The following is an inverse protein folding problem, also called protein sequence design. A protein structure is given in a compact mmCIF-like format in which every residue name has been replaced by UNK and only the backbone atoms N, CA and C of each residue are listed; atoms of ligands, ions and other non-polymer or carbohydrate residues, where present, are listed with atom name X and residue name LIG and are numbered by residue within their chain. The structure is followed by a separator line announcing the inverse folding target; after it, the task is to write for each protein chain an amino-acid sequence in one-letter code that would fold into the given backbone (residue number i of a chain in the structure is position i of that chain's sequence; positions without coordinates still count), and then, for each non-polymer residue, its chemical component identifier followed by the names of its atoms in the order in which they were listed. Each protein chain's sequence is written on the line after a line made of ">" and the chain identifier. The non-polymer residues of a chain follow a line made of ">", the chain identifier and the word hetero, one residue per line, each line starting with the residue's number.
data_IF_709636638169
#
_entry.id   IF_709636638169
#
_cell.length_a   1.000
_cell.length_b   1.000
_cell.length_c   1.000
_cell.angle_alpha   90.00
_cell.angle_beta   90.00
_cell.angle_gamma   90.00
#
_symmetry.space_group_name_H-M   'P 1'
#
loop_
_entity.id
_entity.type
_entity.pdbx_description
1 polymer ?
#
# COMPACT_ATOMS: atom_id res chain seq x y z
N UNK A 1 18.99 -1.53 -25.17
CA UNK A 1 17.20 -1.58 -25.87
C UNK A 1 17.24 -0.20 -25.22
N UNK A 2 16.10 0.21 -25.99
CA UNK A 2 14.84 1.54 -25.40
C UNK A 2 13.98 0.99 -24.42
N UNK A 3 13.75 1.98 -23.96
CA UNK A 3 12.36 1.72 -23.17
C UNK A 3 11.34 1.05 -23.75
N UNK A 4 10.31 1.54 -25.01
CA UNK A 4 9.95 0.62 -25.70
C UNK A 4 10.42 -0.41 -26.20
N UNK A 5 11.63 -0.90 -26.73
CA UNK A 5 11.80 -2.13 -27.38
C UNK A 5 11.73 -3.35 -26.11
N UNK A 6 12.12 -2.90 -24.43
CA UNK A 6 11.62 -3.69 -23.58
C UNK A 6 10.39 -3.74 -23.08
N UNK A 7 9.61 -2.88 -22.88
CA UNK A 7 8.29 -3.45 -22.90
C UNK A 7 7.40 -4.06 -24.04
N UNK A 8 7.88 -4.13 -25.28
CA UNK A 8 7.77 -4.47 -26.36
C UNK A 8 8.24 -6.09 -26.07
N UNK A 9 9.21 -6.38 -25.74
CA UNK A 9 9.53 -7.48 -25.21
C UNK A 9 8.86 -8.49 -23.75
N UNK A 10 8.89 -7.22 -22.80
CA UNK A 10 8.16 -7.87 -21.56
C UNK A 10 6.65 -8.05 -22.14
N UNK A 11 5.81 -7.49 -22.57
CA UNK A 11 4.52 -7.76 -23.48
C UNK A 11 4.79 -9.12 -24.31
N UNK A 12 5.64 -9.33 -25.09
CA UNK A 12 5.82 -11.01 -25.79
C UNK A 12 5.70 -11.88 -24.90
N UNK A 13 6.90 -12.11 -23.61
CA UNK A 13 7.53 -12.67 -22.88
C UNK A 13 6.48 -13.15 -21.74
N UNK A 14 5.52 -12.30 -21.30
CA UNK A 14 4.56 -12.28 -20.78
C UNK A 14 3.15 -13.53 -21.25
N UNK A 15 3.03 -13.28 -21.97
CA UNK A 15 1.74 -13.76 -23.16
C UNK A 15 2.68 -15.06 -23.01
N UNK A 16 3.86 -15.35 -23.38
CA UNK A 16 4.74 -16.41 -23.84
C UNK A 16 4.52 -17.65 -22.91
N UNK A 17 5.00 -17.33 -21.65
CA UNK A 17 5.33 -17.68 -20.60
C UNK A 17 4.41 -17.76 -19.66
N UNK A 18 3.19 -17.44 -19.64
CA UNK A 18 1.99 -17.51 -18.70
C UNK A 18 2.42 -16.73 -17.82
N UNK A 19 2.74 -15.39 -17.53
CA UNK A 19 2.84 -14.59 -16.66
C UNK A 19 1.59 -13.36 -16.54
N UNK A 20 1.15 -12.71 -15.36
CA UNK A 20 0.61 -11.67 -14.84
C UNK A 20 1.56 -10.67 -13.94
N UNK A 21 1.61 -9.64 -14.62
CA UNK A 21 2.32 -8.38 -13.87
C UNK A 21 1.52 -7.98 -13.04
N UNK A 22 1.35 -7.79 -11.94
CA UNK A 22 1.14 -6.62 -10.80
C UNK A 22 1.56 -4.95 -10.90
N UNK A 23 1.10 -4.04 -10.45
CA UNK A 23 1.72 -2.94 -10.11
C UNK A 23 1.32 -2.29 -9.52
N UNK A 24 1.34 -1.90 -8.40
CA UNK A 24 1.00 -0.68 -7.57
C UNK A 24 1.14 0.26 -8.18
N UNK A 25 0.43 1.15 -7.55
CA UNK A 25 -0.27 2.90 -8.34
C UNK A 25 1.30 3.30 -7.90
N UNK A 26 1.93 3.22 -7.23
CA UNK A 26 2.75 3.90 -6.76
C UNK A 26 4.35 3.58 -7.62
N UNK A 27 4.09 2.52 -8.64
CA UNK A 27 5.21 2.35 -9.69
C UNK A 27 5.24 3.30 -10.41
N UNK A 28 6.76 3.95 -11.54
CA UNK A 28 6.74 4.33 -12.45
C UNK A 28 5.83 4.26 -13.84
N UNK A 29 5.27 4.90 -14.93
CA UNK A 29 4.44 4.97 -15.78
C UNK A 29 4.80 3.89 -16.49
N UNK A 30 6.29 3.86 -16.75
CA UNK A 30 6.72 2.86 -17.86
C UNK A 30 6.55 1.32 -17.59
N UNK A 31 5.91 0.70 -15.71
CA UNK A 31 5.70 -0.19 -15.43
C UNK A 31 4.46 -0.30 -15.61
N UNK A 32 3.97 0.69 -15.48
CA UNK A 32 1.91 0.54 -15.31
C UNK A 32 1.69 0.39 -16.98
N UNK A 33 2.65 0.42 -17.88
CA UNK A 33 2.23 0.16 -19.26
C UNK A 33 2.08 -1.44 -19.38
N UNK A 34 3.00 -2.00 -19.10
CA UNK A 34 3.24 -3.28 -18.87
C UNK A 34 2.36 -4.23 -18.01
N UNK A 35 1.91 -3.75 -17.21
CA UNK A 35 0.96 -4.24 -16.04
C UNK A 35 0.07 -4.92 -16.80
N UNK A 36 -0.92 -6.21 -15.91
CA UNK A 36 -1.82 -6.40 -16.56
C UNK A 36 -3.09 -5.51 -15.65
N UNK A 37 -3.11 -5.53 -13.98
CA UNK A 37 -3.85 -4.98 -13.36
C UNK A 37 -2.68 -3.63 -12.57
N UNK A 38 -3.44 -2.81 -12.38
CA UNK A 38 -2.54 -1.29 -11.53
C UNK A 38 -3.50 -1.07 -10.38
N UNK A 39 -3.51 -1.05 -9.07
CA UNK A 39 -3.89 -0.61 -7.68
C UNK A 39 -3.00 -0.68 -6.72
N UNK A 40 -4.06 -0.58 -5.21
CA UNK A 40 -3.38 -0.63 -4.07
C UNK A 40 -2.91 -2.11 -3.59
N UNK A 41 -2.04 -2.41 -2.52
CA UNK A 41 -1.43 -4.40 -2.07
C UNK A 41 -2.88 -4.92 -1.81
N UNK A 42 -3.29 -4.73 -1.14
CA UNK A 42 -4.56 -5.48 -1.25
C UNK A 42 -5.24 -5.76 -2.78
N UNK A 43 -6.05 -4.83 -3.29
CA UNK A 43 -7.00 -5.45 -4.54
C UNK A 43 -5.92 -6.18 -5.61
N UNK A 44 -4.40 -5.71 -5.62
CA UNK A 44 -4.39 -6.24 -6.68
C UNK A 44 -3.63 -8.05 -5.89
N UNK A 45 -3.62 -8.20 -4.72
CA UNK A 45 -3.74 -9.16 -4.49
C UNK A 45 -4.85 -10.45 -4.45
N UNK A 46 -5.96 -9.79 -4.84
CA UNK A 46 -7.21 -10.05 -4.57
C UNK A 46 -7.82 -10.26 -6.31
N UNK A 47 -7.01 -9.34 -7.42
CA UNK A 47 -6.90 -9.44 -8.89
C UNK A 47 -6.17 -10.77 -9.15
N UNK A 48 -4.59 -10.90 -7.73
CA UNK A 48 -3.46 -11.93 -8.24
C UNK A 48 -4.43 -13.46 -7.92
N UNK A 49 -5.65 -13.51 -6.83
CA UNK A 49 -6.16 -14.69 -6.66
C UNK A 49 -7.25 -15.09 -7.79
N UNK A 50 -7.56 -14.26 -8.60
CA UNK A 50 -8.81 -14.53 -9.10
C UNK A 50 -7.85 -14.89 -11.24
N UNK A 51 -6.67 -14.15 -11.36
CA UNK A 51 -6.28 -14.58 -12.43
C UNK A 51 -6.39 -16.21 -12.38
N UNK A 52 -6.17 -16.66 -13.58
CA UNK A 52 -6.22 -18.02 -14.40
C UNK A 52 -4.22 -18.23 -14.17
N UNK A 53 -4.08 -17.21 -14.68
CA UNK A 53 -2.23 -17.74 -14.94
C UNK A 53 -1.57 -18.17 -13.26
N UNK A 54 -0.68 -18.97 -13.69
CA UNK A 54 0.11 -19.39 -12.43
C UNK A 54 1.30 -18.69 -11.51
N UNK A 55 1.87 -17.77 -12.37
CA UNK A 55 2.97 -17.26 -12.46
C UNK A 55 2.93 -15.33 -12.60
N UNK A 56 3.27 -14.86 -11.03
CA UNK A 56 2.51 -13.91 -10.61
C UNK A 56 4.08 -12.76 -10.98
N UNK A 57 4.43 -12.13 -11.39
CA UNK A 57 5.27 -10.60 -11.02
C UNK A 57 4.46 -9.37 -10.03
N UNK A 58 4.93 -9.21 -9.10
CA UNK A 58 4.52 -8.24 -7.88
C UNK A 58 5.18 -7.09 -7.96
N UNK A 59 4.84 -6.35 -8.93
CA UNK A 59 5.53 -4.58 -9.36
C UNK A 59 5.14 -3.90 -7.76
N UNK A 60 6.34 -3.77 -6.75
CA UNK A 60 5.64 -3.32 -5.27
C UNK A 60 6.86 -3.67 -4.75
N UNK A 61 6.73 -3.64 -3.12
CA UNK A 61 7.35 -4.18 -2.30
C UNK A 61 7.36 -5.26 -1.65
N UNK A 62 7.84 -6.22 -0.97
CA UNK A 62 8.30 -6.91 -0.41
C UNK A 62 6.60 -7.95 0.64
N UNK A 63 5.93 -7.29 1.38
CA UNK A 63 4.85 -7.49 2.03
C UNK A 63 3.75 -7.60 1.20
N UNK A 64 4.04 -6.91 -0.18
CA UNK A 64 3.01 -7.26 -0.86
C UNK A 64 2.43 -8.16 -1.90
N UNK A 65 4.04 -9.09 -1.90
CA UNK A 65 4.43 -9.95 -3.04
C UNK A 65 4.11 -11.21 -1.66
N UNK A 66 4.40 -11.13 -1.04
CA UNK A 66 3.85 -12.16 0.55
C UNK A 66 2.78 -11.92 0.75
N UNK A 67 1.75 -10.82 0.67
CA UNK A 67 0.22 -11.16 0.80
C UNK A 67 -0.57 -11.66 -0.42
N UNK A 68 0.72 -11.24 -1.72
CA UNK A 68 -0.41 -12.19 -2.48
C UNK A 68 -0.34 -13.70 -2.50
N UNK A 69 1.28 -13.90 -2.58
CA UNK A 69 1.28 -15.77 -1.98
C UNK A 69 0.62 -16.06 -0.75
N UNK A 70 0.62 -15.31 0.12
CA UNK A 70 -1.00 -15.84 1.22
C UNK A 70 -2.05 -16.01 0.39
N UNK A 71 -2.76 -15.11 -0.17
CA UNK A 71 -3.88 -15.25 -1.18
C UNK A 71 -3.66 -16.13 -2.06
N UNK A 72 -2.77 -16.77 -2.87
CA UNK A 72 -2.35 -16.86 -3.79
C UNK A 72 -1.73 -18.21 -3.79
N UNK A 73 -1.61 -19.50 -2.44
CA UNK A 73 -0.84 -20.39 -2.32
C UNK A 73 -0.30 -21.33 -3.68
N UNK A 74 -1.36 -21.66 -3.96
CA UNK A 74 -0.90 -22.64 -5.44
C UNK A 74 -0.16 -21.77 -6.52
N UNK A 75 0.01 -20.62 -6.44
CA UNK A 75 0.91 -19.60 -7.33
C UNK A 75 2.05 -19.29 -6.91
N UNK A 76 3.10 -19.21 -8.53
CA UNK A 76 4.17 -19.04 -7.83
C UNK A 76 4.51 -17.31 -7.85
N UNK A 77 5.03 -16.15 -6.99
CA UNK A 77 4.64 -14.92 -6.87
C UNK A 77 6.14 -14.75 -6.84
N UNK A 78 6.92 -13.98 -7.98
CA UNK A 78 8.18 -12.90 -7.95
C UNK A 78 8.01 -11.70 -7.59
N UNK A 79 9.29 -11.54 -6.28
CA UNK A 79 9.52 -9.94 -6.88
C UNK A 79 10.60 -9.50 -7.27
N UNK A 80 10.35 -8.43 -8.02
CA UNK A 80 11.10 -8.38 -9.40
C UNK A 80 12.53 -7.71 -8.63
N UNK A 81 12.60 -6.82 -8.38
CA UNK A 81 13.66 -6.22 -7.31
C UNK A 81 13.85 -6.95 -5.78
N UNK A 82 14.25 -7.57 -5.35
CA UNK A 82 14.48 -8.44 -3.89
C UNK A 82 14.86 -7.53 -2.35
N UNK A 83 15.73 -5.93 -3.01
CA UNK A 83 15.37 -5.04 -2.49
C UNK A 83 14.56 -4.00 -2.06
N UNK A 84 13.41 -4.56 -2.64
CA UNK A 84 12.29 -3.63 -2.42
C UNK A 84 11.75 -3.93 -1.11
N UNK A 85 12.15 -3.31 0.05
CA UNK A 85 11.78 -4.05 1.20
C UNK A 85 10.66 -2.83 1.40
N UNK A 86 9.88 -2.10 2.85
CA UNK A 86 8.83 -1.45 3.48
C UNK A 86 9.45 -0.98 4.52
N UNK A 87 10.45 0.47 4.75
CA UNK A 87 10.61 0.48 6.01
C UNK A 87 9.32 0.44 7.11
N UNK A 88 8.33 1.02 7.03
CA UNK A 88 7.21 0.92 7.76
C UNK A 88 6.50 -0.60 8.09
N UNK A 89 6.78 -1.38 6.83
CA UNK A 89 6.19 -2.32 7.54
C UNK A 89 7.39 -3.44 8.27
N UNK A 90 8.40 -2.93 8.19
CA UNK A 90 9.97 -3.89 9.13
C UNK A 90 10.52 -3.70 9.86
N UNK A 91 9.74 -2.06 10.09
CA UNK A 91 9.98 -1.34 11.86
C UNK A 91 9.74 -1.95 12.62
N UNK A 92 8.43 -3.30 12.75
CA UNK A 92 8.34 -3.93 14.39
C UNK A 92 8.89 -5.48 14.32
N UNK A 93 9.37 -6.10 14.69
CA UNK A 93 9.83 -6.87 15.30
C UNK A 93 8.50 -7.65 15.83
N UNK A 94 8.62 -9.24 15.95
CA UNK A 94 7.66 -10.32 16.68
C UNK A 94 7.50 -9.89 18.82
N UNK A 95 8.80 -10.06 19.09
CA UNK A 95 8.92 -9.52 20.39
C UNK A 95 8.53 -8.16 21.21
N UNK A 96 8.78 -7.40 19.73
CA UNK A 96 8.08 -5.63 20.52
C UNK A 96 6.53 -6.13 20.61
N UNK A 97 5.82 -6.92 19.53
CA UNK A 97 4.46 -7.35 19.19
C UNK A 97 3.93 -8.01 20.49
N UNK A 98 5.07 -8.76 21.01
CA UNK A 98 4.69 -9.23 22.48
C UNK A 98 4.67 -8.77 24.08
N UNK A 99 6.06 -7.62 23.31
CA UNK A 99 5.73 -6.92 24.73
C UNK A 99 4.63 -6.06 24.85
N UNK A 100 3.96 -5.14 23.84
CA UNK A 100 3.06 -4.42 23.52
C UNK A 100 1.97 -5.13 24.22
N UNK A 101 1.88 -6.44 23.61
CA UNK A 101 0.80 -7.57 24.01
C UNK A 101 0.68 -7.35 25.86
N UNK A 102 1.68 -7.99 26.13
CA UNK A 102 1.75 -7.66 27.79
C UNK A 102 1.35 -6.32 28.26
N UNK A 103 1.98 -5.30 27.67
CA UNK A 103 1.56 -4.32 27.98
C UNK A 103 -0.04 -3.64 27.70
N UNK A 104 -0.51 -4.18 26.95
CA UNK A 104 -2.01 -3.74 26.78
C UNK A 104 -2.91 -5.15 26.33
N UNK A 105 -3.29 -6.19 27.84
CA UNK A 105 -3.94 -6.82 28.10
C UNK A 105 -5.03 -7.14 27.84
N UNK A 106 -5.89 -8.04 26.88
CA UNK A 106 -7.56 -7.77 26.28
C UNK A 106 -7.87 -6.83 25.20
N UNK A 107 -6.55 -6.47 24.22
CA UNK A 107 -6.70 -5.53 22.70
C UNK A 107 -6.89 -6.50 22.30
N UNK A 108 -7.76 -5.98 20.85
CA UNK A 108 -7.27 -6.90 19.77
C UNK A 108 -6.29 -5.99 19.00
N UNK A 109 -5.52 -7.01 18.17
CA UNK A 109 -4.38 -6.38 17.34
C UNK A 109 -4.48 -6.42 15.92
N UNK A 110 -5.28 -4.95 16.20
CA UNK A 110 -5.46 -4.79 14.11
C UNK A 110 -3.99 -4.09 13.55
N UNK A 111 -3.92 -5.04 12.49
CA UNK A 111 -2.13 -4.71 11.88
C UNK A 111 -2.70 -4.23 10.67
N UNK A 112 -2.16 -2.77 10.19
CA UNK A 112 -2.23 -2.38 8.52
C UNK A 112 -1.53 -3.74 8.01
N UNK A 113 -1.92 -3.44 6.93
CA UNK A 113 -1.47 -4.52 5.44
C UNK A 113 -0.06 -4.70 5.42
N UNK A 114 0.62 -2.95 5.80
CA UNK A 114 1.64 -2.77 5.49
C UNK A 114 3.09 -3.25 6.52
N UNK A 115 3.14 -4.45 6.60
CA UNK A 115 3.57 -5.44 7.80
C UNK A 115 4.00 -6.85 7.66
N UNK A 116 5.05 -7.11 8.00
CA UNK A 116 5.48 -8.62 7.60
C UNK A 116 4.57 -9.43 7.83
N UNK A 117 4.79 -10.67 7.10
CA UNK A 117 4.02 -11.88 7.22
C UNK A 117 4.24 -12.72 8.09
N UNK A 118 5.19 -12.68 9.06
CA UNK A 118 5.96 -13.12 10.20
C UNK A 118 4.92 -12.61 11.49
N UNK A 119 4.68 -11.43 11.33
CA UNK A 119 4.06 -10.03 12.62
C UNK A 119 2.49 -10.57 12.14
N UNK A 120 1.95 -10.71 10.93
CA UNK A 120 0.62 -11.30 11.00
C UNK A 120 0.31 -12.14 11.72
N UNK A 121 0.89 -13.50 12.01
CA UNK A 121 0.99 -14.51 12.45
C UNK A 121 0.19 -14.28 13.97
N UNK A 122 0.59 -13.06 14.69
CA UNK A 122 0.31 -12.64 15.86
C UNK A 122 -0.84 -11.87 15.50
N UNK A 123 -1.24 -11.32 14.95
CA UNK A 123 -2.59 -10.63 14.60
C UNK A 123 -3.80 -10.72 14.53
N UNK A 124 -4.65 -10.30 15.31
CA UNK A 124 -6.12 -10.59 14.87
C UNK A 124 -7.20 -10.29 13.52
N UNK A 125 -6.74 -9.29 12.95
CA UNK A 125 -7.07 -9.09 11.70
C UNK A 125 -5.93 -8.19 11.12
N UNK A 126 -6.05 -8.29 9.84
CA UNK A 126 -5.52 -7.05 8.72
C UNK A 126 -6.56 -6.30 8.40
N UNK A 127 -5.59 -4.66 8.45
CA UNK A 127 -6.79 -3.50 7.53
C UNK A 127 -6.14 -3.12 6.47
N UNK A 128 -6.71 -2.25 5.87
CA UNK A 128 -5.84 -1.44 4.17
C UNK A 128 -6.73 -0.04 5.19
N UNK A 129 -5.83 1.14 4.60
CA UNK A 129 -6.47 2.40 4.45
C UNK A 129 -7.67 2.33 3.89
N UNK A 130 -8.60 1.61 3.03
CA UNK A 130 -9.98 1.78 2.82
C UNK A 130 -10.55 0.88 3.48
N UNK A 131 -10.06 -0.13 4.24
CA UNK A 131 -10.99 -0.60 5.04
C UNK A 131 -10.77 -0.76 6.67
N UNK A 132 -9.92 0.20 6.95
CA UNK A 132 -9.61 0.56 8.43
C UNK A 132 -10.86 1.01 9.43
N UNK A 133 -11.43 1.74 9.27
CA UNK A 133 -12.60 2.25 9.74
C UNK A 133 -13.95 1.08 9.58
N UNK A 134 -14.13 0.51 8.58
CA UNK A 134 -15.00 -0.29 8.80
C UNK A 134 -15.06 -1.57 9.47
N UNK A 135 -13.44 -1.82 9.34
CA UNK A 135 -13.17 -3.25 10.44
C UNK A 135 -13.20 -2.79 11.53
N UNK A 136 -12.36 -1.65 11.97
CA UNK A 136 -12.37 -1.79 13.33
C UNK A 136 -14.15 -1.20 13.99
N UNK A 137 -14.71 -0.60 13.54
CA UNK A 137 -16.11 -0.60 13.72
C UNK A 137 -16.67 -1.80 14.00
N UNK A 138 -16.56 -2.87 13.57
CA UNK A 138 -17.12 -4.23 13.43
C UNK A 138 -16.59 -5.52 13.91
N UNK A 139 -15.16 -4.78 15.10
CA UNK A 139 -15.14 -5.84 16.10
C UNK A 139 -15.59 -5.53 17.11
N UNK A 140 -16.08 -6.06 18.06
CA UNK A 140 -16.58 -6.98 19.23
C UNK A 140 -15.63 -6.10 20.17
N UNK A 141 -14.18 -6.05 20.57
CA UNK A 141 -13.49 -5.65 21.18
C UNK A 141 -13.61 -3.81 20.98
N UNK A 142 -13.45 -2.99 21.97
CA UNK A 142 -13.70 -2.07 22.61
C UNK A 142 -12.13 -1.52 22.52
N UNK A 143 -11.32 -2.32 22.71
CA UNK A 143 -9.91 -2.22 22.76
C UNK A 143 -9.15 -2.51 21.82
N UNK A 144 -8.45 -1.59 20.85
CA UNK A 144 -7.50 -1.78 20.17
C UNK A 144 -5.94 -1.78 20.02
N UNK A 145 -5.31 -2.34 19.81
CA UNK A 145 -3.90 -2.36 19.82
C UNK A 145 -3.80 -2.02 17.98
N UNK A 146 -3.62 -1.01 17.88
CA UNK A 146 -3.28 -0.78 16.05
C UNK A 146 -1.92 -0.80 15.74
N UNK A 147 -1.21 -1.42 15.06
CA UNK A 147 0.26 -1.24 14.22
C UNK A 147 0.22 -1.54 12.99
N UNK A 148 1.57 -1.05 11.87
CA UNK A 148 2.61 -0.10 12.44
C UNK A 148 2.38 1.07 13.06
N UNK A 149 1.02 1.39 12.20
CA UNK A 149 1.31 2.79 11.48
C UNK A 149 0.05 3.86 12.45
N UNK A 150 0.80 4.72 13.70
CA UNK A 150 -0.41 5.84 14.49
C UNK A 150 -0.78 6.50 13.90
N UNK A 151 -0.61 7.21 12.70
CA UNK A 151 -1.19 8.15 12.27
C UNK A 151 -2.83 7.59 11.47
N UNK A 152 -2.63 6.46 10.68
CA UNK A 152 -3.76 6.06 10.39
C UNK A 152 -4.67 5.35 11.49
N UNK A 153 -4.02 5.14 12.63
CA UNK A 153 -4.90 4.46 13.77
C UNK A 153 -5.33 5.45 14.52
N UNK A 154 -4.64 6.84 14.68
CA UNK A 154 -5.08 7.95 14.99
C UNK A 154 -6.65 8.33 14.11
N UNK A 155 -6.72 8.44 12.83
CA UNK A 155 -7.58 8.91 11.87
C UNK A 155 -9.13 7.94 12.27
N UNK A 156 -8.42 6.60 12.15
CA UNK A 156 -9.83 5.46 12.66
C UNK A 156 -10.31 5.77 14.38
N UNK A 157 -9.84 5.98 14.98
CA UNK A 157 -9.82 6.30 16.33
C UNK A 157 -10.85 7.16 16.34
N UNK A 158 -10.46 8.57 15.59
CA UNK A 158 -11.18 10.14 15.43
C UNK A 158 -12.80 9.69 14.74
N UNK A 159 -13.06 8.28 14.32
CA UNK A 159 -14.21 8.03 13.69
C UNK A 159 -14.84 7.15 14.84
N UNK A 160 -14.37 6.91 15.77
CA UNK A 160 -15.00 5.74 16.96
C UNK A 160 -14.35 6.39 17.93
N UNK A 161 -14.69 7.34 18.90
CA UNK A 161 -14.47 7.47 19.63
C UNK A 161 -15.04 6.63 20.76
N UNK A 162 -15.84 6.00 21.05
CA UNK A 162 -15.88 5.09 22.06
C UNK A 162 -14.95 3.85 22.14
N UNK A 163 -14.07 3.91 21.14
CA UNK A 163 -13.07 2.51 21.60
C UNK A 163 -12.09 3.34 21.87
N UNK A 164 -11.02 2.38 22.95
CA UNK A 164 -10.04 2.80 23.50
C UNK A 164 -8.83 2.45 22.43
N UNK A 165 -7.69 3.22 21.88
CA UNK A 165 -6.48 2.58 21.32
C UNK A 165 -5.59 2.41 22.01
N UNK A 166 -4.35 1.76 21.46
CA UNK A 166 -3.13 2.15 21.87
C UNK A 166 -1.82 1.68 20.40
N UNK A 167 -0.79 2.70 20.34
CA UNK A 167 -0.14 2.56 19.13
C UNK A 167 1.08 1.97 19.43
N UNK A 168 1.66 1.28 18.28
CA UNK A 168 2.93 1.59 18.22
C UNK A 168 3.65 3.14 17.39
N UNK A 169 4.72 3.41 18.56
CA UNK A 169 5.35 4.92 17.82
C UNK A 169 6.15 4.39 16.42
N UNK A 170 5.36 4.50 15.21
CA UNK A 170 6.13 4.35 13.83
C UNK A 170 5.68 4.78 12.99
N UNK A 171 5.42 4.39 11.64
CA UNK A 171 4.54 4.90 10.81
C UNK A 171 5.15 4.79 8.98
N UNK A 172 4.62 5.78 8.22
CA UNK A 172 5.81 5.60 7.22
C UNK A 172 6.61 6.65 7.04
N UNK A 173 7.96 6.42 6.99
CA UNK A 173 8.76 7.46 7.02
C UNK A 173 9.04 8.80 5.99
N UNK A 174 7.98 8.58 4.71
CA UNK A 174 7.87 9.34 3.85
C UNK A 174 6.43 10.15 3.89
N UNK A 175 5.27 9.76 4.62
CA UNK A 175 4.34 10.50 4.92
C UNK A 175 4.56 11.51 6.01
N UNK A 176 5.35 10.67 7.66
CA UNK A 176 5.74 11.37 8.06
C UNK A 176 6.78 12.69 8.32
N UNK A 177 7.54 12.67 6.90
CA UNK A 177 7.93 14.34 6.78
C UNK A 177 7.32 15.08 6.45
N UNK A 178 5.96 14.68 5.73
CA UNK A 178 5.57 16.16 4.82
C UNK A 178 4.65 16.87 6.65
N UNK A 179 4.96 18.32 6.72
CA UNK A 179 4.93 18.90 7.72
C UNK A 179 3.63 19.70 7.85
N UNK A 180 3.25 20.07 8.51
CA UNK A 180 2.13 21.00 8.21
C UNK A 180 2.21 22.67 7.46
N UNK A 181 3.51 22.86 7.29
CA UNK A 181 4.26 24.22 6.74
C UNK A 181 4.21 23.81 5.25
N UNK A 182 4.40 22.62 4.83
CA UNK A 182 4.05 22.06 3.63
C UNK A 182 2.95 22.00 3.14
N UNK A 183 1.96 21.85 3.89
CA UNK A 183 0.71 21.67 3.67
C UNK A 183 0.26 23.33 3.25
N UNK A 184 0.24 24.05 4.25
CA UNK A 184 0.20 25.47 4.29
C UNK A 184 0.51 26.20 2.31
N UNK A 185 2.31 26.14 2.81
CA UNK A 185 2.81 26.64 1.89
C UNK A 185 2.40 26.17 0.27
N UNK A 186 1.48 24.96 0.19
CA UNK A 186 0.76 23.78 -0.53
C UNK A 186 -0.26 24.66 -1.11
N UNK A 187 -1.27 24.96 -0.36
CA UNK A 187 -2.42 25.86 -0.31
C UNK A 187 -2.51 26.95 -0.77
N UNK A 188 -1.23 27.36 -0.07
CA UNK A 188 -0.77 29.51 -0.73
C UNK A 188 -0.43 29.34 -1.77
N UNK A 189 0.26 28.49 -2.61
CA UNK A 189 0.99 28.25 -3.96
C UNK A 189 -0.39 28.04 -5.01
N UNK A 190 -1.36 27.47 -4.26
CA UNK A 190 -2.24 26.41 -5.58
C UNK A 190 -3.65 26.76 -4.45
N UNK A 191 -4.17 28.25 -4.64
CA UNK A 191 -5.37 28.32 -3.44
C UNK A 191 -6.88 28.18 -4.05
N UNK A 192 -6.65 27.35 -5.14
CA UNK A 192 -8.26 27.26 -6.05
C UNK A 192 -8.01 25.54 -5.71
N UNK A 193 -7.11 25.18 -5.44
CA UNK A 193 -6.97 23.39 -5.28
C UNK A 193 -7.60 22.84 -4.10
N UNK A 194 -8.08 21.71 -4.01
CA UNK A 194 -8.35 21.22 -3.07
C UNK A 194 -7.53 20.13 -2.43
N UNK A 195 -6.96 20.03 -1.30
CA UNK A 195 -6.05 18.99 -0.55
C UNK A 195 -6.45 17.67 -0.39
N UNK A 196 -5.66 16.97 -0.71
CA UNK A 196 -6.34 15.54 -0.58
C UNK A 196 -5.10 14.43 0.10
N UNK A 197 -5.56 13.99 1.09
CA UNK A 197 -4.39 13.20 1.72
C UNK A 197 -4.56 11.38 2.34
N UNK A 198 -3.61 11.33 2.43
CA UNK A 198 -3.42 9.98 2.45
C UNK A 198 -3.52 9.64 4.34
N UNK A 199 -4.45 9.34 5.00
CA UNK A 199 -4.33 9.07 6.36
C UNK A 199 -3.10 8.70 7.17
N UNK A 200 -1.88 8.29 6.55
CA UNK A 200 -0.43 8.07 7.04
C UNK A 200 0.04 9.35 6.83
N UNK A 201 -0.56 10.48 6.63
CA UNK A 201 0.53 11.88 6.68
C UNK A 201 -0.08 11.92 8.34
N UNK A 202 0.83 13.09 8.81
CA UNK A 202 0.36 13.33 10.25
C UNK A 202 -0.73 13.65 10.34
N UNK A 203 -1.35 13.82 11.75
CA UNK A 203 -3.04 13.98 12.17
C UNK A 203 -3.04 15.90 12.12
N UNK A 204 -1.86 17.14 12.22
CA UNK A 204 -1.68 18.34 11.69
C UNK A 204 -1.95 18.40 10.42
N UNK A 205 -0.92 17.76 8.96
CA UNK A 205 -1.61 17.93 7.69
C UNK A 205 -2.89 17.29 7.25
N UNK A 206 -3.30 15.74 8.13
CA UNK A 206 -4.92 15.65 7.75
C UNK A 206 -5.77 16.81 8.15
N UNK A 207 -5.70 17.15 8.95
CA UNK A 207 -6.86 17.92 9.60
C UNK A 207 -6.75 19.40 8.80
N UNK A 208 -6.17 19.48 7.48
CA UNK A 208 -6.04 20.59 6.28
C UNK A 208 -6.59 20.10 5.22
N UNK A 209 -6.85 19.00 5.38
CA UNK A 209 -7.15 17.85 3.91
C UNK A 209 -8.89 18.49 3.84
N UNK A 210 -9.15 18.75 2.54
CA UNK A 210 -10.98 19.24 2.34
C UNK A 210 -11.32 17.07 1.71
N UNK A 211 -10.30 16.41 1.56
CA UNK A 211 -10.39 14.99 1.45
C UNK A 211 -9.57 14.05 2.38
N UNK A 212 -9.91 12.94 2.80
CA UNK A 212 -8.65 12.06 3.31
C UNK A 212 -9.67 10.82 3.26
N UNK A 213 -8.30 9.72 2.85
CA UNK A 213 -8.51 8.43 1.83
C UNK A 213 -7.10 7.99 1.49
N UNK A 214 -7.62 6.54 1.12
CA UNK A 214 -6.78 6.07 0.57
C UNK A 214 -5.90 5.94 -0.75
N UNK A 215 -5.30 5.76 -1.44
CA UNK A 215 -4.61 5.42 -2.36
C UNK A 215 -5.71 5.81 -3.78
N UNK A 216 -5.97 4.78 -3.82
CA UNK A 216 -7.59 4.61 -4.49
C UNK A 216 -8.53 5.34 -4.64
N UNK A 217 -8.95 5.78 -2.99
CA UNK A 217 -9.68 6.56 -2.70
C UNK A 217 -9.82 8.22 -2.82
N UNK A 218 -8.30 8.60 -3.33
CA UNK A 218 -7.58 9.79 -3.41
C UNK A 218 -8.28 9.99 -5.23
N UNK A 219 -7.43 8.98 -5.67
CA UNK A 219 -8.14 9.08 -7.31
C UNK A 219 -9.12 8.94 -7.91
N UNK A 220 -9.96 8.11 -7.01
CA UNK A 220 -11.33 8.01 -7.31
C UNK A 220 -12.05 9.61 -7.31
N UNK A 221 -12.36 10.01 -6.23
CA UNK A 221 -12.85 11.46 -5.28
C UNK A 221 -11.72 12.12 -6.91
N UNK A 222 -10.63 12.87 -7.14
CA UNK A 222 -10.12 13.25 -8.09
C UNK A 222 -10.83 13.03 -9.30
N UNK A 223 -11.28 12.05 -9.70
CA UNK A 223 -11.87 11.69 -11.54
C UNK A 223 -13.11 12.16 -11.29
N UNK A 224 -13.82 11.73 -10.08
CA UNK A 224 -15.16 12.11 -10.04
C UNK A 224 -15.72 13.66 -9.96
N UNK A 225 -15.12 14.47 -9.02
CA UNK A 225 -14.97 15.97 -8.65
C UNK A 225 -14.88 16.96 -9.66
N UNK A 226 -16.31 17.61 -9.44
CA UNK A 226 -16.11 18.73 -10.69
C UNK A 226 -14.73 19.91 -10.54
N UNK A 227 -14.11 19.49 -9.47
CA UNK A 227 -13.19 20.67 -9.17
C UNK A 227 -11.87 20.39 -10.30
N UNK A 228 -11.00 21.24 -10.58
CA UNK A 228 -10.22 21.46 -12.13
C UNK A 228 -8.74 21.18 -10.91
N UNK A 229 -8.24 21.52 -10.07
CA UNK A 229 -7.24 21.72 -9.33
C UNK A 229 -6.97 20.96 -7.72
N UNK A 230 -5.86 20.15 -7.78
CA UNK A 230 -5.81 19.00 -6.62
C UNK A 230 -4.48 19.64 -6.23
N UNK A 231 -4.05 19.28 -5.12
CA UNK A 231 -3.07 18.79 -3.98
C UNK A 231 -3.37 17.81 -3.67
N UNK A 232 -2.53 16.77 -3.84
CA UNK A 232 -2.26 15.62 -3.71
C UNK A 232 -0.93 15.57 -2.82
N UNK A 233 -1.53 15.04 -1.16
CA UNK A 233 -0.79 14.12 -0.24
C UNK A 233 -0.40 13.14 0.39
N UNK A 234 0.33 12.19 -1.19
CA UNK A 234 0.51 10.48 -0.91
C UNK A 234 1.45 10.70 -1.98
N UNK A 235 1.93 9.33 -2.34
CA UNK A 235 3.31 9.46 -2.81
C UNK A 235 3.31 9.96 -4.36
N UNK A 236 4.19 10.43 -5.22
CA UNK A 236 4.31 11.28 -5.82
C UNK A 236 3.70 10.82 -7.12
N UNK A 237 3.66 9.34 -7.76
CA UNK A 237 3.75 9.06 -9.12
C UNK A 237 2.13 9.27 -9.27
N UNK A 238 0.89 9.56 -7.95
CA UNK A 238 -0.08 9.75 -8.38
C UNK A 238 -0.60 10.91 -8.69
N UNK A 239 0.24 11.70 -8.74
CA UNK A 239 0.13 13.52 -9.19
C UNK A 239 0.23 13.04 -10.54
N UNK A 240 1.36 12.20 -11.11
CA UNK A 240 1.47 11.55 -12.67
C UNK A 240 0.71 11.14 -12.99
N UNK A 241 0.14 10.07 -12.69
CA UNK A 241 -0.97 9.03 -13.37
C UNK A 241 -2.40 9.32 -13.49
N UNK A 242 -2.61 10.96 -12.40
CA UNK A 242 -3.79 11.63 -12.19
C UNK A 242 -3.95 12.56 -13.27
N UNK A 243 -2.97 13.25 -13.66
CA UNK A 243 -2.48 14.07 -14.77
C UNK A 243 -2.58 13.50 -16.34
N UNK A 244 -2.30 11.95 -16.51
CA UNK A 244 -2.21 11.65 -17.67
C UNK A 244 -4.08 10.91 -17.66
N UNK A 245 -4.54 10.59 -17.02
CA UNK A 245 -6.18 10.21 -17.04
C UNK A 245 -7.33 11.40 -17.18
N UNK A 246 -6.39 12.17 -16.10
CA UNK A 246 -7.32 13.81 -16.22
C UNK A 246 -6.72 14.86 -16.88
N UNK A 247 -6.48 15.13 -18.21
CA UNK A 247 -5.88 15.79 -18.70
C UNK A 247 -6.89 17.24 -18.55
N UNK A 248 -7.92 17.58 -18.17
CA UNK A 248 -8.53 18.76 -18.08
C UNK A 248 -8.45 19.15 -16.72
N UNK A 249 -7.54 18.25 -16.05
CA UNK A 249 -7.46 19.18 -14.52
C UNK A 249 -6.00 19.09 -14.40
N UNK A 250 -5.54 19.64 -12.69
CA UNK A 250 -4.21 20.08 -12.53
C UNK A 250 -4.00 19.59 -11.31
N UNK A 251 -2.78 18.69 -11.35
CA UNK A 251 -2.61 18.09 -10.03
C UNK A 251 -1.06 18.65 -9.34
N UNK A 252 -0.92 18.90 -7.85
CA UNK A 252 0.56 19.34 -7.49
C UNK A 252 0.76 18.63 -6.49
N UNK A 253 2.04 17.96 -6.48
CA UNK A 253 2.47 17.24 -5.28
C UNK A 253 2.25 18.12 -3.92
N UNK A 254 1.96 18.01 -2.77
CA UNK A 254 1.51 18.60 -1.60
C UNK A 254 3.27 18.65 -1.14
N UNK A 255 4.47 18.10 -1.28
CA UNK A 255 5.89 17.88 -1.44
C UNK A 255 6.32 17.07 -1.59
N UNK A 256 7.93 17.48 -2.63
CA UNK A 256 8.89 16.34 -2.99
C UNK A 256 9.01 15.38 -1.96
N UNK A 257 9.03 15.61 -0.78
CA UNK A 257 9.30 14.58 0.31
C UNK A 257 8.71 13.29 0.21
N UNK A 258 7.69 13.06 -0.46
CA UNK A 258 6.25 11.96 -0.72
C UNK A 258 6.74 10.94 -1.88
N UNK A 259 8.25 11.02 -2.33
CA UNK A 259 8.79 9.98 -3.07
C UNK A 259 8.79 8.93 -2.61
N UNK A 260 8.45 7.42 -2.73
CA UNK A 260 8.74 6.11 -2.21
C UNK A 260 9.78 5.98 -2.89
N UNK A 261 10.88 5.48 -2.18
CA UNK A 261 11.96 4.78 -2.83
C UNK A 261 12.42 3.44 -3.29
N UNK A 262 11.90 2.84 -2.39
CA UNK A 262 11.44 1.62 -2.16
C UNK A 262 10.73 0.87 -3.33
N UNK A 263 9.80 1.66 -3.84
CA UNK A 263 8.43 1.76 -4.72
C UNK A 263 9.41 1.50 -6.34
N UNK A 264 10.25 2.53 -6.43
CA UNK A 264 11.25 2.84 -6.96
C UNK A 264 12.45 2.14 -7.13
N UNK A 265 12.55 0.95 -6.62
CA UNK A 265 13.72 -0.19 -6.92
C UNK A 265 13.07 -1.14 -7.88
N UNK A 266 12.12 -1.39 -8.25
CA UNK A 266 11.34 -2.08 -9.51
C UNK A 266 11.87 -1.21 -10.61
N UNK A 267 12.17 -1.85 -11.57
CA UNK A 267 12.76 -1.20 -13.05
C UNK A 267 12.36 -2.43 -14.44
N UNK A 268 11.96 -1.96 -15.27
CA UNK A 268 11.70 -3.02 -16.62
C UNK A 268 12.61 -3.79 -16.94
N UNK A 269 13.57 -3.59 -16.41
CA UNK A 269 15.43 -5.17 -16.79
C UNK A 269 14.65 -5.37 -15.75
N UNK A 270 14.30 -5.49 -14.40
CA UNK A 270 14.03 -6.53 -13.45
C UNK A 270 13.23 -7.40 -13.38
N UNK A 271 11.74 -6.91 -14.08
CA UNK A 271 10.88 -7.57 -14.59
C UNK A 271 11.06 -8.03 -15.99
N UNK A 272 12.27 -7.92 -16.59
CA UNK A 272 12.18 -8.68 -17.70
C UNK A 272 13.67 -9.45 -17.19
N UNK A 273 13.98 -9.55 -16.63
CA UNK A 273 14.79 -10.74 -15.51
C UNK A 273 14.29 -11.53 -15.11
N UNK A 274 13.07 -11.66 -14.71
CA UNK A 274 11.95 -12.35 -13.89
C UNK A 274 11.19 -13.47 -15.01
N UNK A 275 11.38 -12.80 -15.82
CA UNK A 275 10.76 -12.92 -17.25
C UNK A 275 11.68 -13.94 -17.98
N UNK A 276 13.00 -13.98 -18.28
CA UNK A 276 14.30 -14.31 -18.52
C UNK A 276 14.45 -15.86 -17.43
N UNK A 277 14.13 -15.83 -16.77
CA UNK A 277 14.86 -16.71 -15.51
C UNK A 277 16.07 -16.08 -14.87
N UNK A 278 16.65 -15.28 -14.77
CA UNK A 278 17.70 -14.81 -14.61
C UNK A 278 17.73 -13.23 -13.47
N UNK A 279 16.77 -13.13 -12.58
CA UNK A 279 16.90 -12.48 -11.76
C UNK A 279 15.36 -12.42 -10.92
N UNK A 280 15.07 -11.98 -9.85
CA UNK A 280 14.18 -11.47 -9.05
C UNK A 280 13.90 -12.54 -8.06
N UNK A 281 13.21 -12.61 -7.21
CA UNK A 281 13.40 -13.41 -6.14
C UNK A 281 11.73 -14.34 -6.04
N UNK A 282 11.59 -15.04 -5.65
CA UNK A 282 10.27 -15.72 -5.85
C UNK A 282 9.83 -16.15 -4.27
N UNK A 283 8.56 -15.73 -3.93
CA UNK A 283 8.15 -15.85 -2.19
C UNK A 283 8.27 -16.87 -2.03
N UNK A 284 8.56 -17.75 -1.47
CA UNK A 284 8.67 -18.86 -0.30
C UNK A 284 8.28 -18.28 0.80
N UNK A 285 7.33 -18.91 1.49
CA UNK A 285 6.97 -18.80 3.10
C UNK A 285 6.72 -20.11 3.85
N UNK A 286 6.92 -20.35 4.79
CA UNK A 286 6.69 -21.92 5.24
C UNK A 286 4.96 -21.90 6.15
N UNK A 287 4.68 -22.63 5.84
CA UNK A 287 3.61 -23.40 6.33
C UNK A 287 2.63 -22.98 7.85
N UNK A 288 4.02 -22.73 8.49
CA UNK A 288 3.19 -22.04 9.91
C UNK A 288 3.19 -20.59 9.43
N UNK A 289 3.73 -20.04 8.64
CA UNK A 289 3.65 -18.10 8.44
C UNK A 289 2.65 -18.36 7.78
N UNK A 290 2.29 -19.21 6.70
CA UNK A 290 1.23 -19.26 5.17
C UNK A 290 0.05 -19.14 6.22
N UNK A 291 -0.29 -20.33 7.39
CA UNK A 291 -1.39 -20.50 7.71
C UNK A 291 -1.66 -19.32 8.75
N UNK A 292 -0.47 -18.81 9.29
CA UNK A 292 -0.89 -17.73 10.84
C UNK A 292 -1.60 -16.22 9.87
N UNK A 293 -0.59 -15.98 9.32
CA UNK A 293 -1.28 -14.61 7.99
C UNK A 293 -2.49 -14.92 7.36
N UNK A 294 -2.72 -15.84 7.16
CA UNK A 294 -4.21 -15.71 6.57
C UNK A 294 -5.02 -15.96 7.04
N UNK A 295 -4.99 -16.66 8.39
CA UNK A 295 -6.27 -16.15 9.15
C UNK A 295 -6.39 -14.48 9.30
N UNK A 296 -5.00 -14.00 9.55
CA UNK A 296 -5.39 -12.77 9.70
C UNK A 296 -6.23 -11.74 8.62
N UNK A 297 -5.61 -12.16 7.74
CA UNK A 297 -6.05 -11.69 5.98
C UNK A 297 -7.53 -11.73 5.75
N UNK A 298 -7.73 -13.22 5.91
CA UNK A 298 -9.29 -13.75 5.84
C UNK A 298 -9.95 -13.22 6.67
N UNK A 299 -9.75 -12.36 7.56
CA UNK A 299 -10.39 -12.17 8.88
C UNK A 299 -10.50 -10.64 8.10
N UNK A 300 -9.52 -9.75 7.55
CA UNK A 300 -9.79 -8.73 7.05
C UNK A 300 -10.76 -9.07 5.90
N UNK A 301 -10.52 -9.88 5.23
CA UNK A 301 -11.82 -10.47 3.58
C UNK A 301 -13.11 -10.52 4.62
N UNK A 302 -13.16 -11.11 5.58
CA UNK A 302 -14.85 -11.26 6.35
C UNK A 302 -15.51 -10.12 6.71
N UNK A 303 -14.90 -9.12 7.15
CA UNK A 303 -15.40 -7.37 8.02
C UNK A 303 -15.49 -6.72 7.13
N UNK A 304 -14.53 -6.83 5.72
CA UNK A 304 -14.05 -5.68 5.06
C UNK A 304 -15.04 -5.32 3.78
#
# INVERSE_FOLDING_TARGET
>A
MTIKEIQEEIIRLKKEKDFCILAHAYQGHEILEVADYMGDSYGLSVEASKDSRKNIIMCGVRFMAETCKILSPDKNVYLPNPEAGCPMAEQMNPETLDEMKKKYPGYAVVAYINTTSELKTACDVCVTSSSAVQICGKLDNDKILFIPDPNLGNYVQKQMPEKEFAFFNGGCPRHLAVTLDDALKAKELHPHAELLVHPECRPDVVAEADYVGSTTGIMAYARKSEKKEFIIGTEHSIVEHLQYECPDKMFYPISSKLMCHNMKLTTLVDILNVLKGTGGEEIVLSDEVMEGASRCINRMIALG
#
